data_IF_570412639602
#
_entry.id   IF_570412639602
#
_cell.length_a   1.000
_cell.length_b   1.000
_cell.length_c   1.000
_cell.angle_alpha   90.00
_cell.angle_beta   90.00
_cell.angle_gamma   90.00
#
_symmetry.space_group_name_H-M   'P 1'
#
loop_
_entity.id
_entity.type
_entity.pdbx_description
1 polymer ?
#
# COMPACT_ATOMS: atom_id res chain seq x y z
N UNK A 1 6.60 -24.62 23.26
CA UNK A 1 6.29 -24.76 22.10
C UNK A 1 5.42 -23.51 21.57
N UNK A 2 6.65 -22.81 20.47
CA UNK A 2 6.21 -21.56 20.20
C UNK A 2 4.29 -21.51 19.67
N UNK A 3 3.72 -20.78 19.81
CA UNK A 3 2.42 -20.50 19.24
C UNK A 3 3.14 -19.97 18.47
N UNK A 4 2.43 -20.63 16.98
CA UNK A 4 2.44 -20.42 15.59
C UNK A 4 1.18 -19.38 15.25
N UNK A 5 1.64 -17.52 15.46
CA UNK A 5 0.54 -16.58 15.29
C UNK A 5 -0.04 -16.55 13.63
N UNK A 6 -1.14 -16.97 13.36
CA UNK A 6 -1.59 -17.05 12.07
C UNK A 6 -1.33 -15.38 11.57
N UNK A 7 -1.16 -15.08 10.20
CA UNK A 7 -0.94 -13.94 9.73
C UNK A 7 -3.12 -13.84 9.47
N UNK A 8 -2.94 -12.38 10.24
CA UNK A 8 -4.17 -11.52 9.84
C UNK A 8 -4.18 -9.98 8.81
N UNK A 9 -5.31 -10.57 8.31
CA UNK A 9 -5.21 -9.45 7.20
C UNK A 9 -6.03 -8.52 7.52
N UNK A 10 -6.25 -7.47 7.11
CA UNK A 10 -7.27 -6.22 6.87
C UNK A 10 -7.38 -5.61 5.70
N UNK A 11 -8.46 -5.70 5.23
CA UNK A 11 -9.01 -5.20 3.84
C UNK A 11 -9.21 -3.77 4.18
N UNK A 12 -8.60 -2.66 3.47
CA UNK A 12 -9.49 -1.21 3.25
C UNK A 12 -9.96 -1.32 2.01
N UNK A 13 -11.07 -0.68 1.86
CA UNK A 13 -12.17 -0.78 0.89
C UNK A 13 -12.35 0.59 0.41
N UNK A 14 -12.77 1.34 -0.80
CA UNK A 14 -13.35 2.90 -0.72
C UNK A 14 -14.95 2.27 -1.11
N UNK A 15 -15.72 3.23 -0.90
CA UNK A 15 -16.81 3.61 -1.40
C UNK A 15 -17.29 4.69 -1.94
N UNK A 16 -18.29 5.27 -2.90
CA UNK A 16 -18.60 6.63 -3.28
C UNK A 16 -17.48 7.16 -4.06
N UNK A 17 -16.52 7.91 -3.99
CA UNK A 17 -15.59 8.75 -4.84
C UNK A 17 -14.43 8.00 -4.61
N UNK A 18 -13.53 8.18 -5.59
CA UNK A 18 -12.23 8.19 -5.46
C UNK A 18 -11.34 9.53 -4.78
N UNK A 19 -10.55 9.30 -4.19
CA UNK A 19 -9.47 10.26 -3.84
C UNK A 19 -9.55 10.80 -2.23
N UNK A 20 -10.59 9.78 -0.98
CA UNK A 20 -10.85 9.74 0.05
C UNK A 20 -9.67 10.20 0.98
N UNK A 21 -8.49 9.62 0.13
CA UNK A 21 -7.36 9.38 0.91
C UNK A 21 -7.27 8.10 2.12
N UNK A 22 -7.68 6.72 1.00
CA UNK A 22 -7.66 5.58 1.32
C UNK A 22 -5.97 5.45 1.78
N UNK A 23 -4.99 5.40 1.09
CA UNK A 23 -3.80 5.25 1.10
C UNK A 23 -3.27 6.01 2.80
N UNK A 24 -3.76 6.99 2.86
CA UNK A 24 -2.89 7.54 4.52
C UNK A 24 -3.46 6.60 5.53
N UNK A 25 -5.19 6.66 5.21
CA UNK A 25 -6.28 5.78 6.12
C UNK A 25 -5.18 4.52 6.41
N UNK A 26 -4.98 3.28 5.62
CA UNK A 26 -4.37 2.59 5.62
C UNK A 26 -3.22 2.53 6.52
N UNK A 27 -1.95 3.48 5.77
CA UNK A 27 -1.11 3.97 6.26
C UNK A 27 -0.89 3.87 7.95
N UNK A 28 -1.48 5.27 8.24
CA UNK A 28 -2.04 5.91 9.71
C UNK A 28 -2.16 4.14 10.47
N UNK A 29 -3.19 3.18 9.92
CA UNK A 29 -3.67 2.35 10.95
C UNK A 29 -2.17 1.54 10.59
N UNK A 30 -1.50 1.10 9.70
CA UNK A 30 -0.39 0.35 10.34
C UNK A 30 0.43 0.98 11.11
N UNK A 31 0.87 2.33 11.30
CA UNK A 31 1.86 2.76 12.01
C UNK A 31 1.40 3.01 13.51
N UNK A 32 0.41 2.60 13.70
CA UNK A 32 -0.59 2.27 15.29
C UNK A 32 -0.37 1.17 15.26
N UNK A 33 -0.62 0.02 14.43
CA UNK A 33 -0.10 -1.66 14.86
C UNK A 33 0.91 -2.15 14.84
N UNK A 34 2.30 -0.96 14.31
CA UNK A 34 3.74 -1.24 14.16
C UNK A 34 4.01 -0.79 15.93
N UNK A 35 3.43 0.64 15.88
CA UNK A 35 3.50 1.40 17.81
C UNK A 35 3.29 0.36 18.53
N UNK A 36 1.92 -0.29 18.62
CA UNK A 36 1.84 -1.59 19.49
C UNK A 36 2.31 -2.64 19.34
N UNK A 37 3.43 -2.82 18.90
CA UNK A 37 4.77 -4.15 18.28
C UNK A 37 4.30 -5.32 17.69
N UNK A 38 3.30 -4.57 16.63
CA UNK A 38 2.99 -5.81 15.69
C UNK A 38 3.78 -5.11 14.46
N UNK A 39 4.15 -6.84 14.15
CA UNK A 39 4.72 -6.44 12.66
C UNK A 39 3.62 -6.52 11.62
N UNK A 40 3.39 -5.45 10.85
CA UNK A 40 2.74 -5.13 10.24
C UNK A 40 3.21 -4.90 8.41
N UNK A 41 2.83 -5.11 7.22
CA UNK A 41 3.19 -4.97 6.28
C UNK A 41 1.54 -4.28 5.04
N UNK A 42 2.12 -3.54 4.00
CA UNK A 42 0.88 -3.31 3.48
C UNK A 42 1.01 -3.48 1.87
N UNK A 43 0.07 -3.86 0.72
CA UNK A 43 -0.18 -4.09 -0.05
C UNK A 43 -0.72 -3.29 -0.58
N UNK A 44 -0.69 -2.76 -1.96
CA UNK A 44 -1.58 -2.19 -2.80
C UNK A 44 -1.84 -2.70 -4.04
N UNK A 45 -3.39 -2.87 -4.25
CA UNK A 45 -4.22 -3.17 -5.56
C UNK A 45 -4.13 -2.11 -6.34
N UNK A 46 -3.86 -2.10 -7.54
CA UNK A 46 -4.12 -1.08 -8.73
C UNK A 46 -5.01 -1.97 -9.40
N UNK A 47 -6.06 -1.23 -9.74
CA UNK A 47 -7.12 -1.84 -10.82
C UNK A 47 -6.44 -1.10 -12.29
N UNK A 48 -5.43 -0.69 -12.34
CA UNK A 48 -5.35 -0.65 -14.18
C UNK A 48 -4.51 -2.14 -14.35
N UNK A 49 -4.07 -2.04 -16.34
CA UNK A 49 -3.75 -2.73 -16.83
C UNK A 49 -2.05 -2.74 -16.85
N UNK A 50 -1.29 -1.59 -16.42
CA UNK A 50 -0.16 -1.33 -16.54
C UNK A 50 0.21 -2.49 -15.63
N UNK A 51 1.59 -3.03 -16.22
CA UNK A 51 2.21 -4.07 -15.22
C UNK A 51 2.83 -3.46 -14.25
N UNK A 52 3.51 -2.17 -14.47
CA UNK A 52 4.04 -1.48 -13.42
C UNK A 52 3.84 -0.03 -14.17
N UNK A 53 3.86 1.30 -13.20
CA UNK A 53 3.89 2.42 -13.47
C UNK A 53 4.88 3.20 -14.35
N UNK A 54 6.04 2.33 -14.48
CA UNK A 54 7.28 3.15 -15.23
C UNK A 54 6.78 3.56 -16.97
N UNK A 55 5.42 3.08 -17.13
CA UNK A 55 5.32 3.48 -18.51
C UNK A 55 4.47 4.73 -18.06
N UNK A 56 3.87 4.84 -17.35
CA UNK A 56 2.97 6.12 -17.16
C UNK A 56 3.39 7.49 -17.20
N UNK A 57 2.52 8.33 -17.46
CA UNK A 57 2.93 10.31 -17.71
C UNK A 57 2.91 10.63 -16.26
N UNK A 58 4.14 10.79 -15.35
CA UNK A 58 4.24 10.97 -13.98
C UNK A 58 3.93 12.70 -13.71
N UNK A 59 3.76 13.29 -14.39
CA UNK A 59 2.85 14.84 -14.26
C UNK A 59 1.55 14.37 -14.68
N UNK A 60 0.69 13.71 -15.14
CA UNK A 60 -0.27 13.12 -14.91
C UNK A 60 -1.01 12.62 -13.99
N UNK A 61 -0.23 11.22 -13.41
CA UNK A 61 -0.68 9.87 -12.42
C UNK A 61 0.16 10.40 -11.17
N UNK A 62 1.23 10.82 -11.25
CA UNK A 62 1.87 10.89 -10.06
C UNK A 62 3.51 9.62 -10.21
N UNK A 63 4.44 10.19 -8.85
CA UNK A 63 5.21 9.81 -9.40
C UNK A 63 5.46 7.86 -9.05
N UNK A 64 6.42 7.51 -9.82
CA UNK A 64 6.78 6.15 -9.84
C UNK A 64 7.81 5.88 -8.63
N UNK A 65 7.25 5.04 -7.29
CA UNK A 65 8.17 4.90 -6.14
C UNK A 65 8.49 3.89 -6.40
N UNK A 66 10.17 3.74 -5.96
CA UNK A 66 11.05 2.15 -6.46
C UNK A 66 11.40 2.00 -5.09
N UNK A 67 11.13 0.53 -4.98
CA UNK A 67 11.91 -0.12 -3.76
C UNK A 67 13.11 -0.39 -3.87
N UNK A 68 13.14 -0.72 -2.43
CA UNK A 68 15.20 -1.36 -2.40
C UNK A 68 15.44 -2.29 -2.53
N UNK A 69 14.10 -3.22 -3.59
CA UNK A 69 14.95 -4.45 -4.48
C UNK A 69 14.69 -3.78 -5.82
N UNK A 70 14.11 -2.47 -6.40
CA UNK A 70 14.23 -2.47 -7.63
C UNK A 70 13.08 -2.36 -8.51
N UNK A 71 11.86 -2.89 -7.64
CA UNK A 71 10.78 -2.79 -8.58
C UNK A 71 9.88 -1.42 -8.49
N UNK A 72 9.03 -0.97 -9.75
CA UNK A 72 8.71 0.22 -9.58
C UNK A 72 7.60 0.47 -9.59
N UNK A 73 6.96 1.09 -8.78
CA UNK A 73 5.34 0.61 -7.91
C UNK A 73 5.05 2.27 -7.59
N UNK A 74 3.13 1.79 -7.01
CA UNK A 74 2.49 3.05 -7.60
C UNK A 74 3.21 4.12 -6.10
N UNK A 75 2.57 5.61 -6.05
CA UNK A 75 3.21 6.51 -5.12
C UNK A 75 2.47 6.16 -3.66
N UNK A 76 1.55 5.04 -3.47
CA UNK A 76 1.20 5.24 -2.06
C UNK A 76 1.65 4.20 -1.34
N UNK A 77 2.65 3.50 -1.85
CA UNK A 77 4.21 2.97 -1.59
C UNK A 77 5.26 3.54 -1.08
N UNK A 78 5.52 4.96 -0.98
CA UNK A 78 5.86 5.74 -0.16
C UNK A 78 5.90 5.69 1.11
#
# INVERSE_FOLDING_TARGET
MKNKRDVKYIFVLGGVISGLGKGIAAASIGYLLKSAGLRVTILKLDPYLNVDPGTMNPYQHGEVFVLDDGSETDLDLG
#
